data_IF_187904736311
#
_entry.id   IF_187904736311
#
_cell.length_a   1.000
_cell.length_b   1.000
_cell.length_c   1.000
_cell.angle_alpha   90.00
_cell.angle_beta   90.00
_cell.angle_gamma   90.00
#
_symmetry.space_group_name_H-M   'P 1'
#
loop_
_entity.id
_entity.type
_entity.pdbx_description
1 polymer ?
#
# COMPACT_ATOMS: atom_id res chain seq x y z
N UNK A 1 8.72 -22.90 23.71
CA UNK A 1 9.01 -21.17 23.21
C UNK A 1 8.65 -21.59 21.98
N UNK A 2 8.07 -20.57 21.61
CA UNK A 2 8.08 -20.55 19.71
C UNK A 2 8.95 -19.69 19.36
N UNK A 3 9.77 -19.95 18.88
CA UNK A 3 10.41 -18.72 18.18
C UNK A 3 9.51 -17.78 17.55
N UNK A 4 9.59 -16.46 17.55
CA UNK A 4 8.99 -15.69 16.37
C UNK A 4 9.79 -15.98 15.31
N UNK A 5 9.65 -15.67 14.05
CA UNK A 5 10.12 -15.83 13.39
C UNK A 5 10.69 -14.74 12.86
N UNK A 6 12.29 -14.17 12.75
CA UNK A 6 12.41 -13.15 12.32
C UNK A 6 12.07 -12.67 11.17
N UNK A 7 10.95 -11.83 11.43
CA UNK A 7 10.62 -10.93 10.15
C UNK A 7 11.69 -10.51 9.63
N UNK A 8 11.87 -10.89 8.04
CA UNK A 8 12.79 -10.35 7.37
C UNK A 8 12.28 -9.10 7.17
N UNK A 9 13.57 -8.22 8.04
CA UNK A 9 13.48 -7.18 7.64
C UNK A 9 14.31 -6.56 6.33
N UNK A 10 13.45 -6.79 5.69
CA UNK A 10 13.76 -5.97 4.17
C UNK A 10 14.83 -5.52 4.76
N UNK A 11 16.16 -5.43 4.01
CA UNK A 11 17.18 -4.56 4.36
C UNK A 11 16.40 -3.12 3.50
N UNK A 12 16.38 -2.16 4.56
CA UNK A 12 16.24 -0.77 4.50
C UNK A 12 16.81 -0.52 3.31
N UNK A 13 17.36 -1.00 2.06
CA UNK A 13 18.23 -0.10 1.20
C UNK A 13 18.08 1.83 1.43
N UNK A 14 19.08 2.59 1.82
CA UNK A 14 19.37 3.32 1.70
C UNK A 14 18.96 4.17 0.37
N UNK A 15 17.32 4.44 0.62
CA UNK A 15 17.08 4.90 -0.86
C UNK A 15 17.38 5.96 -1.30
N UNK A 16 18.19 6.79 -1.75
CA UNK A 16 18.09 8.17 -2.01
C UNK A 16 17.01 8.64 -3.09
N UNK A 17 15.87 9.28 -2.41
CA UNK A 17 14.88 9.56 -2.74
C UNK A 17 15.05 10.36 -3.91
N UNK A 18 15.83 11.55 -3.47
CA UNK A 18 15.81 12.58 -5.01
C UNK A 18 16.58 11.73 -6.43
N UNK A 19 16.86 10.70 -6.04
CA UNK A 19 17.65 9.79 -7.21
C UNK A 19 16.63 9.23 -8.04
N UNK A 20 15.96 8.54 -6.93
CA UNK A 20 14.66 8.12 -7.68
C UNK A 20 13.70 8.33 -8.04
N UNK A 21 13.55 9.71 -7.47
CA UNK A 21 12.66 10.46 -8.43
C UNK A 21 12.86 11.53 -9.68
N UNK A 22 14.54 11.38 -9.72
CA UNK A 22 15.04 11.96 -10.82
C UNK A 22 15.04 10.68 -12.25
N UNK A 23 15.08 9.35 -11.78
CA UNK A 23 14.94 8.26 -12.59
C UNK A 23 13.52 7.65 -13.15
N UNK A 24 12.60 8.16 -11.86
CA UNK A 24 11.42 7.95 -12.30
C UNK A 24 10.95 8.72 -13.55
N UNK A 25 11.43 10.44 -13.25
CA UNK A 25 10.93 11.42 -14.44
C UNK A 25 11.83 11.38 -15.59
N UNK A 26 12.97 10.72 -15.95
CA UNK A 26 13.61 10.13 -16.72
C UNK A 26 12.90 9.21 -18.01
N UNK A 27 12.38 7.96 -16.62
CA UNK A 27 11.50 7.29 -17.68
C UNK A 27 10.15 7.91 -17.65
N UNK A 28 9.63 9.08 -17.75
CA UNK A 28 8.26 9.43 -18.23
C UNK A 28 8.78 10.23 -19.19
N UNK A 29 9.90 10.51 -20.07
CA UNK A 29 10.79 11.34 -20.96
C UNK A 29 10.66 12.95 -20.52
N UNK A 30 11.56 13.38 -19.18
CA UNK A 30 11.38 14.48 -18.68
C UNK A 30 12.56 14.32 -18.12
N UNK A 31 13.49 15.65 -18.51
CA UNK A 31 14.42 16.00 -18.07
C UNK A 31 14.43 16.48 -16.40
N UNK A 32 15.25 15.85 -15.42
CA UNK A 32 14.79 16.71 -14.34
C UNK A 32 15.15 17.69 -13.78
N UNK A 33 16.18 18.38 -14.81
CA UNK A 33 16.57 19.47 -14.55
C UNK A 33 15.83 20.80 -15.17
N UNK A 34 15.16 20.63 -16.12
CA UNK A 34 14.22 21.73 -17.13
C UNK A 34 12.46 21.08 -17.11
N UNK A 35 12.21 20.13 -15.95
CA UNK A 35 11.03 19.71 -16.57
C UNK A 35 9.79 21.01 -15.81
N UNK A 36 8.90 21.30 -16.62
CA UNK A 36 7.69 22.63 -16.07
C UNK A 36 7.03 22.10 -15.13
N UNK A 37 6.86 23.16 -14.36
CA UNK A 37 5.85 23.28 -12.87
C UNK A 37 4.95 22.36 -13.80
N UNK A 38 3.94 22.69 -14.61
CA UNK A 38 2.83 21.89 -15.05
C UNK A 38 3.16 21.17 -14.85
N UNK A 39 4.47 20.06 -15.52
CA UNK A 39 4.53 18.68 -15.75
C UNK A 39 4.50 17.79 -14.16
N UNK A 40 5.42 18.63 -13.30
CA UNK A 40 5.84 18.01 -12.09
C UNK A 40 4.93 18.30 -11.47
N UNK A 41 3.83 18.94 -11.79
CA UNK A 41 2.33 19.01 -10.94
C UNK A 41 1.63 17.48 -11.66
N UNK A 42 1.86 17.25 -12.54
CA UNK A 42 0.74 16.14 -13.03
C UNK A 42 1.77 14.81 -12.72
N UNK A 43 3.19 15.03 -12.28
CA UNK A 43 3.47 13.62 -11.78
C UNK A 43 3.22 13.86 -10.26
N UNK A 44 3.27 15.08 -9.32
CA UNK A 44 2.40 14.37 -8.25
C UNK A 44 1.16 14.58 -7.76
N UNK A 45 0.50 14.96 -8.78
CA UNK A 45 -0.67 14.46 -9.42
C UNK A 45 -0.88 12.92 -9.34
N UNK A 46 -0.12 12.04 -10.00
CA UNK A 46 -0.63 11.03 -10.93
C UNK A 46 -0.06 9.94 -9.28
N UNK A 47 1.13 10.51 -8.77
CA UNK A 47 1.80 9.69 -7.21
C UNK A 47 0.85 9.43 -6.45
N UNK A 48 -0.08 10.98 -6.08
CA UNK A 48 -1.36 10.98 -4.95
C UNK A 48 -1.95 10.27 -4.93
N UNK A 49 -2.72 10.01 -6.95
CA UNK A 49 -3.24 8.68 -6.63
C UNK A 49 -3.21 7.49 -6.63
N UNK A 50 -2.00 7.51 -6.79
CA UNK A 50 -1.31 5.73 -6.82
C UNK A 50 -1.21 4.84 -5.36
N UNK A 51 -0.89 6.51 -4.80
CA UNK A 51 -0.84 6.46 -2.94
C UNK A 51 -2.34 6.35 -2.39
N UNK A 52 -3.13 6.73 -3.15
CA UNK A 52 -4.34 7.33 -2.19
C UNK A 52 -4.00 8.68 -0.97
N UNK A 53 -3.40 9.19 -1.38
CA UNK A 53 -2.58 10.69 -0.58
C UNK A 53 -3.38 11.62 -0.64
N UNK A 54 -4.56 11.84 0.57
CA UNK A 54 -4.86 13.20 0.46
C UNK A 54 -4.40 14.09 1.93
N UNK A 55 -3.92 15.48 1.82
CA UNK A 55 -3.94 16.21 0.80
C UNK A 55 -2.71 15.29 -0.34
N UNK A 56 -3.02 15.85 -1.68
CA UNK A 56 -1.92 14.97 -2.53
C UNK A 56 -0.49 16.19 -2.67
N UNK A 57 0.58 15.63 -3.18
CA UNK A 57 1.84 16.23 -3.41
C UNK A 57 1.85 17.58 -4.29
N UNK A 58 2.13 18.48 -3.76
CA UNK A 58 2.39 19.91 -4.83
C UNK A 58 3.63 19.27 -5.45
N UNK A 59 3.53 20.49 -6.96
CA UNK A 59 5.24 20.42 -7.39
C UNK A 59 6.24 20.93 -6.49
N UNK A 60 5.78 21.98 -5.84
CA UNK A 60 7.10 22.36 -5.05
C UNK A 60 7.69 21.36 -3.81
N UNK A 61 6.96 20.61 -3.45
CA UNK A 61 7.06 19.43 -2.64
C UNK A 61 8.22 18.55 -3.83
N UNK A 62 7.92 18.09 -4.69
CA UNK A 62 8.39 17.18 -5.21
C UNK A 62 9.64 17.86 -5.88
N UNK A 63 9.91 19.37 -6.11
CA UNK A 63 11.21 20.04 -6.62
C UNK A 63 12.28 20.33 -5.78
N UNK A 64 11.59 20.13 -4.12
CA UNK A 64 12.40 20.10 -2.79
C UNK A 64 12.80 18.87 -2.50
N UNK A 65 12.51 18.25 -3.09
CA UNK A 65 13.15 16.80 -3.02
C UNK A 65 14.16 16.51 -4.31
N UNK A 66 13.78 16.76 -5.49
CA UNK A 66 14.99 16.69 -6.63
C UNK A 66 15.85 17.29 -6.25
N UNK A 67 15.98 18.81 -5.80
CA UNK A 67 17.01 19.71 -4.87
C UNK A 67 17.69 19.16 -4.09
N UNK A 68 17.20 18.06 -3.18
CA UNK A 68 17.74 17.63 -1.79
C UNK A 68 17.63 18.54 -0.78
N UNK A 69 16.53 19.01 -0.71
CA UNK A 69 16.33 20.22 0.26
C UNK A 69 15.56 19.84 1.07
N UNK A 70 14.88 18.41 1.06
CA UNK A 70 13.82 17.21 1.84
C UNK A 70 13.82 16.12 1.18
N UNK A 71 14.34 15.26 2.38
CA UNK A 71 14.06 14.22 1.85
C UNK A 71 12.29 13.62 2.05
N UNK A 72 12.57 12.82 1.24
CA UNK A 72 10.76 12.38 0.59
C UNK A 72 10.16 11.23 2.30
N UNK A 73 9.23 11.36 2.09
CA UNK A 73 8.43 10.55 3.19
C UNK A 73 8.16 9.16 2.58
N UNK A 74 8.56 8.15 3.27
CA UNK A 74 8.03 6.67 2.98
C UNK A 74 6.56 6.30 1.91
N UNK A 75 5.63 7.01 1.99
CA UNK A 75 5.01 7.32 1.14
C UNK A 75 4.93 7.64 0.11
N UNK A 76 5.66 8.95 -0.52
CA UNK A 76 6.03 8.75 -1.43
C UNK A 76 6.84 7.98 -2.51
N UNK A 77 7.91 7.75 -1.72
CA UNK A 77 9.02 6.66 -2.14
C UNK A 77 8.42 5.42 -2.56
N UNK A 78 6.94 4.78 -1.40
CA UNK A 78 6.05 3.51 -2.11
C UNK A 78 5.48 4.03 -3.65
N UNK A 79 5.08 5.12 -3.15
CA UNK A 79 4.11 5.59 -4.43
C UNK A 79 5.12 5.99 -5.79
N UNK A 80 6.40 6.36 -5.63
CA UNK A 80 7.50 6.34 -6.31
C UNK A 80 7.94 4.72 -7.15
N UNK A 81 8.00 3.63 -6.37
CA UNK A 81 7.99 2.48 -6.56
C UNK A 81 6.84 1.70 -7.58
N UNK A 82 5.74 2.35 -7.31
CA UNK A 82 4.16 1.73 -7.69
C UNK A 82 4.25 2.21 -9.34
N UNK A 83 4.51 3.77 -9.16
CA UNK A 83 4.72 4.28 -10.89
C UNK A 83 5.59 3.51 -11.79
N UNK A 84 6.80 3.40 -10.82
CA UNK A 84 8.08 2.96 -11.26
C UNK A 84 7.99 1.39 -11.95
N UNK A 85 6.86 0.35 -11.42
CA UNK A 85 6.56 -1.01 -11.83
C UNK A 85 5.84 -0.97 -12.73
N UNK A 86 4.47 0.27 -12.46
CA UNK A 86 3.59 0.68 -14.12
C UNK A 86 4.46 0.72 -15.27
N UNK A 87 4.90 1.32 -15.17
CA UNK A 87 5.96 1.84 -16.15
C UNK A 87 6.62 0.89 -17.12
N UNK A 88 7.20 -0.84 -15.75
CA UNK A 88 7.59 -1.61 -16.28
C UNK A 88 6.82 -2.57 -17.38
N UNK A 89 5.79 -2.25 -17.38
CA UNK A 89 4.44 -3.22 -17.52
C UNK A 89 4.12 -3.62 -16.41
N UNK A 90 3.64 -3.64 -15.58
CA UNK A 90 3.17 -4.44 -14.43
C UNK A 90 1.89 -3.90 -14.66
N UNK A 91 0.94 -4.88 -14.57
CA UNK A 91 -0.60 -4.35 -13.72
C UNK A 91 -0.45 -3.83 -13.16
N UNK A 92 -1.91 -2.47 -12.96
CA UNK A 92 -1.84 -1.57 -12.12
C UNK A 92 -1.83 -2.35 -10.72
N UNK A 93 -3.00 -3.28 -10.70
CA UNK A 93 -3.76 -4.00 -9.34
C UNK A 93 -2.34 -4.69 -8.62
N UNK A 94 -1.45 -5.31 -9.56
CA UNK A 94 -0.15 -5.85 -8.72
C UNK A 94 0.67 -4.81 -8.29
N UNK A 95 0.79 -3.77 -9.14
CA UNK A 95 1.77 -2.46 -8.55
C UNK A 95 1.07 -2.03 -6.99
N UNK A 96 -0.14 -1.83 -6.49
CA UNK A 96 -0.85 -1.16 -5.73
C UNK A 96 -1.52 -2.47 -4.80
N UNK A 97 -0.70 -4.11 -5.12
CA UNK A 97 -1.10 -4.99 -3.97
C UNK A 97 -0.02 -5.05 -2.78
N UNK A 98 -0.87 -5.06 -1.36
CA UNK A 98 -0.16 -5.30 -0.56
C UNK A 98 0.22 -6.73 0.19
N UNK A 99 1.05 -7.34 0.67
CA UNK A 99 1.58 -8.69 1.56
C UNK A 99 0.38 -8.25 2.60
N UNK A 100 -0.27 -9.54 2.49
CA UNK A 100 -0.89 -9.69 3.13
C UNK A 100 -0.84 -10.98 3.43
N UNK A 101 -0.84 -11.20 5.24
CA UNK A 101 -0.84 -12.97 5.38
C UNK A 101 -2.18 -13.68 5.33
N UNK A 102 -2.39 -14.18 4.62
CA UNK A 102 -3.55 -15.13 4.56
C UNK A 102 -3.03 -16.47 5.02
N UNK A 103 -3.56 -17.05 6.44
CA UNK A 103 -3.90 -18.38 6.38
C UNK A 103 -4.72 -19.02 5.83
N UNK A 104 -4.64 -20.36 5.14
CA UNK A 104 -5.02 -21.38 4.33
C UNK A 104 -4.68 -22.25 4.87
N UNK A 105 -6.12 -23.54 5.07
CA UNK A 105 -6.49 -24.15 5.25
C UNK A 105 -5.78 -25.44 4.70
N UNK A 106 -5.61 -25.08 3.63
CA UNK A 106 -5.53 -26.08 2.44
C UNK A 106 -4.04 -25.49 1.49
N UNK A 107 -3.97 -26.33 0.78
CA UNK A 107 -2.91 -26.16 -0.41
C UNK A 107 -3.30 -24.80 -1.35
N UNK A 108 -2.31 -23.73 -1.65
CA UNK A 108 -2.84 -22.77 -2.28
C UNK A 108 -1.80 -22.67 -3.56
N UNK A 109 -1.73 -23.19 -4.98
CA UNK A 109 -0.82 -22.74 -5.60
C UNK A 109 -0.08 -21.63 -6.01
N UNK A 110 0.86 -21.82 -6.37
CA UNK A 110 1.56 -20.25 -7.82
C UNK A 110 1.11 -20.14 -8.35
N UNK A 111 0.27 -18.82 -8.43
CA UNK A 111 -0.22 -18.20 -9.57
C UNK A 111 -1.80 -18.17 -9.21
N UNK A 112 -2.15 -18.53 -8.05
CA UNK A 112 -3.70 -19.13 -7.82
C UNK A 112 -4.24 -17.32 -7.58
N UNK A 113 -5.23 -17.05 -8.59
CA UNK A 113 -6.06 -16.15 -8.12
C UNK A 113 -7.19 -16.49 -6.51
N UNK A 114 -6.84 -15.66 -5.62
CA UNK A 114 -7.68 -15.71 -4.49
C UNK A 114 -8.61 -14.80 -4.74
N UNK A 115 -9.87 -15.02 -5.01
CA UNK A 115 -11.27 -13.65 -4.58
C UNK A 115 -11.88 -14.10 -3.11
N UNK A 116 -11.86 -13.26 -2.66
CA UNK A 116 -12.66 -13.22 -1.10
C UNK A 116 -12.74 -11.90 -0.32
N UNK A 117 -13.53 -11.17 -0.39
CA UNK A 117 -14.72 -10.60 0.38
C UNK A 117 -14.30 -10.40 1.13
N UNK A 118 -13.79 -9.80 2.26
CA UNK A 118 -13.19 -9.24 3.47
C UNK A 118 -14.74 -8.01 4.15
N UNK A 119 -14.80 -8.38 5.13
CA UNK A 119 -15.89 -7.73 5.93
C UNK A 119 -15.03 -7.32 7.37
N UNK A 120 -15.58 -6.66 7.64
CA UNK A 120 -15.37 -5.70 9.32
C UNK A 120 -16.74 -7.08 10.12
N UNK A 121 -15.98 -7.64 11.66
CA UNK A 121 -16.64 -7.81 12.14
C UNK A 121 -17.72 -7.29 13.10
N UNK A 122 -18.86 -7.43 13.14
CA UNK A 122 -19.80 -6.51 13.30
C UNK A 122 -20.05 -6.18 14.94
N UNK A 123 -19.44 -7.54 15.89
CA UNK A 123 -19.15 -6.28 17.17
C UNK A 123 -18.75 -5.73 17.15
N UNK A 124 -19.63 -4.31 17.63
CA UNK A 124 -18.55 -2.77 17.90
C UNK A 124 -17.28 -2.63 18.72
N UNK A 125 -16.92 -3.45 19.74
CA UNK A 125 -15.66 -3.70 20.15
C UNK A 125 -14.33 -4.53 19.70
N UNK A 126 -15.22 -4.65 18.25
CA UNK A 126 -13.92 -5.63 17.33
C UNK A 126 -13.26 -5.65 16.41
N UNK A 127 -12.83 -4.77 15.84
CA UNK A 127 -11.92 -4.05 14.61
C UNK A 127 -11.33 -5.30 13.27
N UNK A 128 -11.42 -6.44 13.84
CA UNK A 128 -11.02 -7.76 12.80
C UNK A 128 -12.12 -7.82 11.32
N UNK A 129 -11.41 -7.08 10.74
CA UNK A 129 -11.39 -7.74 8.91
C UNK A 129 -11.23 -9.47 8.79
N UNK A 130 -12.63 -10.17 8.20
CA UNK A 130 -12.45 -11.30 7.77
C UNK A 130 -13.12 -11.14 6.48
N UNK A 131 -12.33 -12.97 6.45
CA UNK A 131 -13.53 -13.57 4.82
C UNK A 131 -14.29 -14.49 5.49
N UNK A 132 -15.41 -13.92 5.37
CA UNK A 132 -16.36 -15.16 5.82
C UNK A 132 -16.55 -16.78 5.00
N UNK A 133 -16.58 -17.42 5.57
CA UNK A 133 -16.63 -18.66 5.55
C UNK A 133 -17.64 -19.57 5.13
N UNK A 134 -19.23 -18.51 5.23
CA UNK A 134 -20.43 -19.06 4.06
C UNK A 134 -21.20 -17.49 4.38
N UNK A 135 -21.90 -17.19 3.61
CA UNK A 135 -22.35 -15.82 3.07
C UNK A 135 -23.05 -15.04 4.17
N UNK A 136 -23.44 -15.68 5.26
CA UNK A 136 -24.56 -15.32 6.38
C UNK A 136 -23.57 -15.20 7.38
N UNK A 137 -22.22 -15.08 7.15
CA UNK A 137 -21.63 -15.01 8.74
C UNK A 137 -21.32 -13.64 9.02
N UNK A 138 -21.54 -13.17 9.88
CA UNK A 138 -21.42 -11.83 10.35
C UNK A 138 -20.54 -11.19 11.31
N UNK A 139 -19.76 -12.50 12.32
CA UNK A 139 -18.57 -12.54 13.37
C UNK A 139 -17.50 -13.22 12.63
N UNK A 140 -16.02 -12.28 12.95
CA UNK A 140 -15.20 -13.68 12.81
C UNK A 140 -14.84 -15.03 13.61
N UNK A 141 -15.69 -14.43 14.78
CA UNK A 141 -15.93 -15.93 15.81
C UNK A 141 -16.94 -15.98 16.61
N UNK A 142 -17.03 -17.24 17.22
CA UNK A 142 -18.31 -17.55 17.90
C UNK A 142 -18.32 -16.52 19.19
N UNK A 143 -17.05 -16.00 19.87
CA UNK A 143 -16.97 -15.36 20.79
C UNK A 143 -17.41 -13.95 20.96
N UNK A 144 -17.34 -13.12 19.53
CA UNK A 144 -17.68 -12.06 18.93
C UNK A 144 -19.40 -11.80 19.12
N UNK A 145 -19.96 -13.04 18.09
CA UNK A 145 -20.92 -13.32 18.11
C UNK A 145 -22.16 -13.60 19.63
N UNK A 146 -21.33 -14.28 20.51
CA UNK A 146 -21.91 -14.03 21.90
C UNK A 146 -21.75 -12.30 23.01
N UNK A 147 -20.39 -12.09 22.53
CA UNK A 147 -20.45 -10.24 23.03
C UNK A 147 -21.30 -9.76 22.66
N UNK A 148 -21.73 -10.15 21.56
CA UNK A 148 -22.46 -9.50 20.74
C UNK A 148 -23.98 -9.35 21.14
N UNK A 149 -24.46 -10.70 21.22
CA UNK A 149 -25.87 -11.34 21.55
C UNK A 149 -25.94 -10.71 23.35
N UNK A 150 -24.87 -10.20 24.55
CA UNK A 150 -25.27 -10.06 25.65
C UNK A 150 -24.95 -8.37 25.87
N UNK A 151 -24.92 -7.53 24.58
CA UNK A 151 -25.12 -6.44 24.44
C UNK A 151 -23.41 -5.26 25.31
N UNK A 152 -22.73 -5.83 24.36
CA UNK A 152 -21.26 -5.48 24.75
C UNK A 152 -20.91 -5.20 25.99
N UNK A 153 -21.70 -5.28 27.28
CA UNK A 153 -21.06 -5.17 28.32
C UNK A 153 -19.18 -5.96 28.36
N UNK A 154 -18.31 -5.45 27.72
CA UNK A 154 -17.06 -5.27 28.71
C UNK A 154 -17.07 -4.97 30.04
#
# INVERSE_FOLDING_TARGET
>A
MLEKPKQARAALMDIDGAELLSDLLRALDHDPSLISVAELQRVADRLAELAHHEPGWGWRYLRNVLNRKIEPGKKLVDAMFRLGAVLDDTPLELAQSHTVTIQALGNVRPGALILADSRLCEYPACYIEFVPRHPRQRFHSARCRELNRRGGRV
#
